data_IF_049887894694
#
_entry.id   IF_049887894694
#
_cell.length_a   1.000
_cell.length_b   1.000
_cell.length_c   1.000
_cell.angle_alpha   90.00
_cell.angle_beta   90.00
_cell.angle_gamma   90.00
#
_symmetry.space_group_name_H-M   'P 1'
#
loop_
_entity.id
_entity.type
_entity.pdbx_description
1 polymer ?
#
# COMPACT_ATOMS: atom_id res chain seq x y z
N UNK A 1 7.56 18.94 8.31
CA UNK A 1 7.06 17.65 7.29
C UNK A 1 5.91 17.38 8.53
N UNK A 2 4.14 17.43 7.88
CA UNK A 2 3.34 16.99 8.31
C UNK A 2 3.03 15.37 8.35
N UNK A 3 2.84 14.87 9.17
CA UNK A 3 2.42 13.53 9.35
C UNK A 3 0.98 12.92 9.11
N UNK A 4 0.56 12.24 8.49
CA UNK A 4 -0.81 11.48 8.28
C UNK A 4 -1.45 10.13 8.70
N UNK A 5 -1.70 10.02 9.89
CA UNK A 5 -2.01 8.35 10.44
C UNK A 5 -2.78 7.94 9.44
N UNK A 6 -2.57 6.69 8.95
CA UNK A 6 -3.71 6.06 8.36
C UNK A 6 -4.19 4.98 9.26
N UNK A 7 -5.42 4.61 9.06
CA UNK A 7 -6.07 3.76 10.11
C UNK A 7 -6.68 3.05 8.61
N UNK A 8 -7.01 1.63 9.69
CA UNK A 8 -8.02 0.70 8.38
C UNK A 8 -9.37 0.81 9.08
N UNK A 9 -9.95 -0.41 8.23
CA UNK A 9 -11.69 -0.10 8.89
C UNK A 9 -11.87 -0.63 10.20
N UNK A 10 -10.87 -1.25 10.80
CA UNK A 10 -10.88 -1.29 12.43
C UNK A 10 -10.81 -0.51 13.06
N UNK A 11 -10.29 0.75 12.57
CA UNK A 11 -9.74 1.77 13.30
C UNK A 11 -8.64 1.40 13.93
N UNK A 12 -7.61 0.76 13.72
CA UNK A 12 -6.26 0.25 14.05
C UNK A 12 -5.23 0.93 13.17
N UNK A 13 -3.56 1.27 13.70
CA UNK A 13 -3.42 2.52 12.97
C UNK A 13 -2.95 1.28 12.40
N UNK A 14 -2.61 1.74 10.53
CA UNK A 14 -2.41 0.25 9.81
C UNK A 14 -1.07 1.45 9.44
N UNK A 15 -0.37 2.55 9.29
CA UNK A 15 0.56 3.30 8.64
C UNK A 15 0.96 4.70 9.01
N UNK A 16 2.09 5.27 9.12
CA UNK A 16 2.00 6.83 8.76
C UNK A 16 2.89 7.33 7.60
N UNK A 17 2.09 7.87 6.89
CA UNK A 17 2.33 8.82 5.45
C UNK A 17 2.74 10.40 5.43
N UNK A 18 3.86 10.70 4.88
CA UNK A 18 3.74 12.30 4.81
C UNK A 18 2.04 12.53 4.03
N UNK A 19 2.16 14.05 4.31
CA UNK A 19 0.98 14.87 3.69
C UNK A 19 1.10 14.60 1.68
N UNK A 20 2.44 14.45 1.48
CA UNK A 20 2.49 14.51 -0.22
C UNK A 20 2.13 13.06 -0.75
N UNK A 21 2.48 12.27 -0.10
CA UNK A 21 1.90 10.63 -0.57
C UNK A 21 0.27 10.84 0.11
N UNK A 22 -0.09 11.14 0.62
CA UNK A 22 -1.35 11.36 0.78
C UNK A 22 -2.31 12.17 -0.48
N UNK A 23 -2.01 13.37 -0.80
CA UNK A 23 -2.12 13.63 -2.11
C UNK A 23 -2.17 12.90 -3.64
N UNK A 24 -0.93 11.83 -3.56
CA UNK A 24 -0.29 11.57 -4.83
C UNK A 24 -1.80 10.37 -4.64
N UNK A 25 -2.01 9.69 -3.69
CA UNK A 25 -2.64 8.81 -3.50
C UNK A 25 -4.30 9.44 -3.90
N UNK A 26 -5.15 10.49 -3.46
CA UNK A 26 -6.30 11.47 -3.73
C UNK A 26 -6.00 11.67 -5.44
N UNK A 27 -4.94 12.41 -6.05
CA UNK A 27 -4.97 12.20 -7.64
C UNK A 27 -5.21 10.86 -8.30
N UNK A 28 -4.06 9.61 -7.94
CA UNK A 28 -4.57 8.57 -8.68
C UNK A 28 -6.41 8.32 -8.42
N UNK A 29 -7.01 8.48 -7.22
CA UNK A 29 -8.10 8.19 -7.03
C UNK A 29 -9.06 8.79 -8.22
N UNK A 30 -8.90 10.01 -8.47
CA UNK A 30 -9.52 10.85 -9.34
C UNK A 30 -9.23 10.24 -10.83
N UNK A 31 -7.80 10.19 -11.07
CA UNK A 31 -7.68 9.77 -12.32
C UNK A 31 -7.79 8.27 -12.69
N UNK A 32 -8.55 7.43 -11.60
CA UNK A 32 -8.65 5.90 -12.18
C UNK A 32 -9.35 5.38 -11.09
N UNK A 33 -10.79 5.85 -11.40
CA UNK A 33 -11.72 5.68 -10.06
C UNK A 33 -12.37 4.25 -9.77
N UNK A 34 -12.02 3.60 -11.64
CA UNK A 34 -12.45 1.83 -11.68
C UNK A 34 -11.32 0.99 -11.06
N UNK A 35 -10.10 1.59 -10.66
CA UNK A 35 -9.33 0.60 -10.12
C UNK A 35 -9.28 0.65 -8.46
N UNK A 36 -10.12 1.45 -8.01
CA UNK A 36 -10.36 1.69 -6.58
C UNK A 36 -11.98 1.32 -6.04
N UNK A 37 -12.83 1.09 -7.21
CA UNK A 37 -14.54 1.00 -6.80
C UNK A 37 -14.01 -0.62 -6.22
N UNK A 38 -14.62 -0.66 -4.66
CA UNK A 38 -15.27 -1.61 -3.63
C UNK A 38 -16.12 -2.31 -5.13
N UNK A 39 -15.46 -3.71 -5.10
CA UNK A 39 -16.49 -5.05 -6.25
C UNK A 39 -16.03 -5.53 -6.91
N UNK A 40 -15.06 -5.43 -7.63
CA UNK A 40 -13.53 -5.73 -8.84
C UNK A 40 -12.96 -7.05 -7.44
N UNK A 41 -13.86 -7.93 -7.17
CA UNK A 41 -13.14 -9.35 -6.81
C UNK A 41 -11.98 -9.19 -7.37
N UNK A 42 -10.41 -9.05 -6.49
CA UNK A 42 -8.91 -9.43 -7.68
C UNK A 42 -9.47 -10.94 -7.74
N UNK A 43 -9.22 -11.17 -9.42
CA UNK A 43 -9.44 -12.33 -9.89
C UNK A 43 -8.39 -12.88 -9.28
N UNK A 44 -8.72 -14.39 -8.45
CA UNK A 44 -7.96 -14.83 -7.96
C UNK A 44 -6.58 -15.57 -9.56
N UNK A 45 -5.79 -15.27 -8.33
CA UNK A 45 -4.60 -15.31 -10.29
C UNK A 45 -3.42 -14.15 -9.83
N UNK A 46 -3.04 -14.18 -9.28
CA UNK A 46 -1.51 -13.99 -9.44
C UNK A 46 -0.70 -14.16 -7.74
N UNK A 47 0.33 -15.38 -7.99
CA UNK A 47 0.99 -15.33 -6.91
C UNK A 47 1.82 -14.30 -6.80
N UNK A 48 1.75 -13.51 -5.70
CA UNK A 48 3.04 -12.24 -5.28
C UNK A 48 4.37 -13.61 -5.32
N UNK A 49 5.04 -13.37 -6.28
CA UNK A 49 6.37 -14.26 -6.26
C UNK A 49 7.23 -13.55 -4.93
N UNK A 50 7.37 -14.42 -3.82
CA UNK A 50 8.82 -14.21 -2.89
C UNK A 50 9.73 -14.13 -3.00
N UNK A 51 10.46 -13.61 -4.17
CA UNK A 51 11.75 -13.46 -4.54
C UNK A 51 12.90 -12.56 -3.67
N UNK A 52 13.27 -14.20 -2.80
CA UNK A 52 14.34 -13.93 -2.05
C UNK A 52 15.05 -12.68 -1.25
N UNK A 53 14.69 -12.91 0.13
CA UNK A 53 15.60 -12.63 1.21
C UNK A 53 17.07 -13.35 0.86
N UNK A 54 17.93 -12.79 0.47
CA UNK A 54 19.25 -13.14 1.56
C UNK A 54 20.27 -11.40 0.70
N UNK A 55 20.13 -11.01 1.62
CA UNK A 55 21.90 -10.04 1.95
C UNK A 55 22.46 -10.70 3.04
N UNK A 56 23.51 -11.50 2.64
CA UNK A 56 24.73 -12.13 3.91
C UNK A 56 24.60 -11.63 4.97
N UNK A 57 25.15 -12.63 5.71
CA UNK A 57 25.08 -12.29 7.09
C UNK A 57 26.66 -12.50 6.95
N UNK A 58 27.72 -12.43 7.87
CA UNK A 58 28.65 -12.61 8.00
C UNK A 58 28.86 -13.92 8.71
N UNK A 59 30.32 -14.73 8.11
CA UNK A 59 30.99 -15.66 8.47
C UNK A 59 32.15 -16.29 7.76
N UNK A 60 33.53 -16.38 8.03
CA UNK A 60 34.30 -16.20 9.36
C UNK A 60 35.56 -16.79 8.73
#
# INVERSE_FOLDING_TARGET
MHEVRVYDSSGALKKVISEKVLQERADRQFLYPSAYARGRKKAKGQPANPSKKNKQAKSA
#
